data_IF_088500518349
#
_entry.id   IF_088500518349
#
_cell.length_a   1.000
_cell.length_b   1.000
_cell.length_c   1.000
_cell.angle_alpha   90.00
_cell.angle_beta   90.00
_cell.angle_gamma   90.00
#
_symmetry.space_group_name_H-M   'P 1'
#
loop_
_entity.id
_entity.type
_entity.pdbx_description
1 polymer ?
#
# COMPACT_ATOMS: atom_id res chain seq x y z
N UNK A 1 -52.36 -34.40 -3.69
CA UNK A 1 -51.50 -33.58 -4.64
C UNK A 1 -52.34 -33.35 -6.04
N UNK A 2 -52.65 -32.44 -6.30
CA UNK A 2 -52.98 -32.53 -7.53
C UNK A 2 -51.60 -32.30 -8.57
N UNK A 3 -52.28 -33.21 -10.05
CA UNK A 3 -51.51 -33.52 -11.00
C UNK A 3 -50.21 -32.30 -11.43
N UNK A 4 -51.07 -31.24 -11.25
CA UNK A 4 -50.59 -29.95 -11.67
C UNK A 4 -49.82 -28.97 -10.65
N UNK A 5 -49.83 -29.71 -9.55
CA UNK A 5 -48.91 -29.02 -8.23
C UNK A 5 -47.70 -29.77 -8.38
N UNK A 6 -47.57 -31.33 -8.72
CA UNK A 6 -46.51 -32.03 -8.56
C UNK A 6 -45.91 -31.34 -9.99
N UNK A 7 -46.36 -31.22 -10.78
CA UNK A 7 -45.73 -30.55 -12.22
C UNK A 7 -44.91 -29.42 -12.21
N UNK A 8 -45.65 -28.53 -11.38
CA UNK A 8 -44.85 -27.42 -10.90
C UNK A 8 -43.54 -27.53 -10.14
N UNK A 9 -43.70 -28.71 -9.19
CA UNK A 9 -42.45 -28.34 -8.26
C UNK A 9 -41.58 -29.42 -9.34
N UNK A 10 -41.75 -30.11 -10.28
CA UNK A 10 -40.95 -30.69 -11.18
C UNK A 10 -40.08 -29.93 -11.79
N UNK A 11 -40.88 -29.09 -12.41
CA UNK A 11 -40.48 -27.90 -13.33
C UNK A 11 -39.81 -26.73 -12.29
N UNK A 12 -39.95 -26.47 -11.71
CA UNK A 12 -39.05 -25.46 -10.66
C UNK A 12 -37.79 -26.09 -10.55
N UNK A 13 -38.15 -27.41 -9.80
CA UNK A 13 -36.51 -28.30 -9.77
C UNK A 13 -35.63 -28.17 -10.65
N UNK A 14 -35.74 -28.38 -12.09
CA UNK A 14 -35.21 -28.48 -13.13
C UNK A 14 -34.58 -27.18 -13.32
N UNK A 15 -35.46 -26.19 -13.23
CA UNK A 15 -35.13 -25.23 -13.27
C UNK A 15 -34.15 -24.28 -12.08
N UNK A 16 -34.19 -24.63 -11.25
CA UNK A 16 -33.27 -24.76 -10.18
C UNK A 16 -31.62 -25.47 -10.21
N UNK A 17 -31.78 -26.64 -10.37
CA UNK A 17 -30.77 -27.46 -10.45
C UNK A 17 -30.14 -26.80 -11.86
N UNK A 18 -31.11 -26.48 -13.52
CA UNK A 18 -30.29 -25.71 -14.23
C UNK A 18 -29.31 -25.12 -13.63
N UNK A 19 -29.72 -24.27 -13.30
CA UNK A 19 -29.16 -22.59 -12.54
C UNK A 19 -27.77 -22.91 -11.77
N UNK A 20 -28.13 -24.26 -11.08
CA UNK A 20 -26.88 -24.42 -10.25
C UNK A 20 -25.87 -25.42 -11.11
N UNK A 21 -26.51 -26.28 -12.01
CA UNK A 21 -25.22 -26.73 -12.89
C UNK A 21 -24.59 -25.97 -13.59
N UNK A 22 -24.98 -24.16 -14.32
CA UNK A 22 -24.41 -23.23 -15.10
C UNK A 22 -23.30 -22.80 -14.19
N UNK A 23 -23.91 -22.99 -12.95
CA UNK A 23 -22.73 -21.73 -11.34
C UNK A 23 -21.39 -22.62 -11.53
N UNK A 24 -21.85 -23.86 -11.43
CA UNK A 24 -20.61 -24.70 -10.85
C UNK A 24 -20.01 -24.95 -12.44
N UNK A 25 -20.55 -25.08 -13.68
CA UNK A 25 -19.45 -25.08 -14.91
C UNK A 25 -19.14 -23.65 -15.20
N UNK A 26 -19.52 -22.69 -14.62
CA UNK A 26 -19.09 -21.67 -14.86
C UNK A 26 -17.52 -21.71 -13.86
N UNK A 27 -18.04 -21.89 -12.67
CA UNK A 27 -16.76 -21.95 -11.51
C UNK A 27 -15.51 -23.26 -11.94
N UNK A 28 -16.00 -24.31 -12.49
CA UNK A 28 -14.87 -24.90 -13.41
C UNK A 28 -14.17 -24.22 -13.92
N UNK A 29 -14.65 -23.69 -14.79
CA UNK A 29 -13.87 -22.98 -15.98
C UNK A 29 -13.32 -21.95 -15.96
N UNK A 30 -13.49 -21.07 -14.62
CA UNK A 30 -12.67 -20.20 -14.11
C UNK A 30 -11.61 -20.66 -12.90
N UNK A 31 -11.65 -22.26 -12.57
CA UNK A 31 -10.41 -22.52 -11.64
C UNK A 31 -9.30 -22.17 -11.76
N UNK A 32 -8.68 -21.68 -13.17
CA UNK A 32 -7.28 -21.45 -13.37
C UNK A 32 -7.53 -19.62 -13.58
N UNK A 33 -8.23 -19.26 -13.07
CA UNK A 33 -8.32 -18.08 -13.68
C UNK A 33 -7.79 -17.16 -12.00
N UNK A 34 -7.02 -16.37 -11.97
CA UNK A 34 -5.79 -15.73 -10.93
C UNK A 34 -6.96 -14.51 -10.33
N UNK A 35 -7.48 -14.97 -9.26
CA UNK A 35 -8.37 -13.72 -8.48
C UNK A 35 -9.76 -14.24 -8.58
N UNK A 36 -10.21 -14.51 -9.22
CA UNK A 36 -11.74 -15.56 -9.44
C UNK A 36 -12.40 -15.39 -8.10
N UNK A 37 -13.81 -15.20 -7.55
CA UNK A 37 -14.31 -15.32 -7.10
C UNK A 37 -15.70 -16.23 -7.07
N UNK A 38 -15.85 -17.30 -6.19
CA UNK A 38 -16.49 -18.78 -6.78
C UNK A 38 -17.74 -18.14 -6.82
N UNK A 39 -19.09 -18.27 -7.48
CA UNK A 39 -20.17 -18.13 -7.67
C UNK A 39 -21.24 -19.04 -6.59
N UNK A 40 -21.94 -18.98 -5.82
CA UNK A 40 -22.78 -19.98 -5.18
C UNK A 40 -24.11 -19.83 -4.94
N UNK A 41 -24.96 -20.85 -5.24
CA UNK A 41 -26.36 -20.79 -5.57
C UNK A 41 -26.90 -21.44 -3.74
N UNK A 42 -28.01 -20.82 -3.85
CA UNK A 42 -28.73 -20.89 -2.30
C UNK A 42 -30.63 -21.43 -2.95
N UNK A 43 -31.01 -22.27 -2.55
CA UNK A 43 -32.14 -22.50 -2.56
C UNK A 43 -32.95 -22.17 -1.60
N UNK A 44 -34.29 -21.50 -1.66
CA UNK A 44 -35.31 -21.28 -0.95
C UNK A 44 -36.36 -22.00 -1.42
N UNK A 45 -36.80 -22.54 -0.19
CA UNK A 45 -38.27 -22.79 -0.38
C UNK A 45 -39.39 -22.22 -0.44
N UNK A 46 -40.60 -21.84 -1.64
CA UNK A 46 -41.30 -21.01 -1.27
C UNK A 46 -42.68 -22.16 -0.62
N UNK A 47 -43.25 -21.41 0.12
CA UNK A 47 -44.82 -21.77 0.99
C UNK A 47 -46.00 -21.10 0.13
N UNK A 48 -46.75 -21.81 -0.09
CA UNK A 48 -47.99 -21.27 -0.91
C UNK A 48 -48.88 -21.44 0.73
N UNK A 49 -49.72 -20.50 0.94
CA UNK A 49 -51.20 -20.29 2.17
C UNK A 49 -51.53 -22.31 2.29
N UNK A 50 -51.14 -22.02 3.70
CA UNK A 50 -51.65 -23.55 3.94
C UNK A 50 -52.86 -23.75 4.50
N UNK A 51 -53.91 -24.19 3.87
CA UNK A 51 -55.11 -24.59 4.32
C UNK A 51 -55.08 -25.65 5.20
N UNK A 52 -55.77 -26.30 6.47
CA UNK A 52 -55.66 -27.13 7.16
C UNK A 52 -55.70 -28.82 6.65
N UNK A 53 -56.40 -28.67 5.41
CA UNK A 53 -57.25 -29.94 4.85
C UNK A 53 -56.08 -30.02 3.43
N UNK A 54 -55.25 -29.49 2.91
CA UNK A 54 -54.65 -29.59 1.73
C UNK A 54 -53.12 -29.23 1.76
N UNK A 55 -52.43 -30.00 1.25
CA UNK A 55 -50.44 -29.87 1.35
C UNK A 55 -50.83 -29.58 -0.24
N UNK A 56 -50.21 -28.61 -0.56
CA UNK A 56 -50.07 -27.32 -2.13
C UNK A 56 -48.19 -27.22 -1.59
N UNK A 57 -47.42 -27.92 -2.82
CA UNK A 57 -46.14 -28.07 -2.66
C UNK A 57 -45.59 -26.92 -3.38
N UNK A 58 -45.48 -25.38 -2.75
CA UNK A 58 -45.05 -24.35 -3.08
C UNK A 58 -43.65 -24.20 -3.65
N UNK A 59 -42.81 -25.08 -4.26
CA UNK A 59 -41.94 -24.93 -5.19
C UNK A 59 -40.47 -24.63 -4.41
N UNK A 60 -39.77 -24.35 -5.28
CA UNK A 60 -37.84 -23.72 -4.86
C UNK A 60 -37.92 -22.76 -5.58
N UNK A 61 -37.09 -21.43 -4.79
CA UNK A 61 -36.36 -20.65 -5.81
C UNK A 61 -35.08 -20.80 -5.69
N UNK A 62 -34.26 -20.33 -6.97
CA UNK A 62 -32.50 -20.29 -6.57
C UNK A 62 -32.32 -18.78 -6.53
N UNK A 63 -31.51 -18.25 -5.81
CA UNK A 63 -30.77 -16.89 -5.55
C UNK A 63 -29.45 -17.54 -5.95
N UNK A 64 -28.57 -16.49 -6.51
CA UNK A 64 -27.10 -16.71 -7.50
C UNK A 64 -26.39 -15.60 -6.25
N UNK A 65 -25.59 -15.52 -6.10
CA UNK A 65 -24.02 -14.71 -5.33
C UNK A 65 -22.64 -15.47 -5.54
N UNK A 66 -21.85 -14.30 -5.61
CA UNK A 66 -20.21 -14.41 -5.75
C UNK A 66 -19.82 -14.09 -4.37
N UNK A 67 -18.98 -15.09 -4.07
CA UNK A 67 -18.55 -15.09 -2.45
C UNK A 67 -17.27 -14.60 -2.70
N UNK A 68 -16.95 -13.01 -2.71
CA UNK A 68 -16.11 -12.22 -2.70
C UNK A 68 -15.74 -12.07 -1.41
N UNK A 69 -16.22 -12.07 -0.76
CA UNK A 69 -15.37 -12.11 0.64
C UNK A 69 -14.53 -13.14 1.38
N UNK A 70 -14.24 -14.48 -0.05
CA UNK A 70 -13.60 -15.53 0.45
C UNK A 70 -12.10 -15.06 0.11
N UNK A 71 -11.50 -15.90 0.73
CA UNK A 71 -9.65 -15.58 0.42
C UNK A 71 -9.07 -16.75 -0.18
N UNK A 72 -8.51 -16.56 -1.35
CA UNK A 72 -8.03 -17.64 -2.21
C UNK A 72 -6.85 -18.11 -2.06
N UNK A 73 -5.87 -18.74 -1.82
CA UNK A 73 -4.58 -19.19 -1.47
C UNK A 73 -3.47 -18.07 -2.40
N UNK A 74 -2.16 -17.68 -2.19
CA UNK A 74 -1.59 -17.10 -2.53
C UNK A 74 -0.43 -17.72 -3.10
N UNK A 75 -0.21 -17.34 -4.61
CA UNK A 75 0.95 -18.34 -5.11
C UNK A 75 2.22 -17.52 -5.03
N UNK A 76 2.94 -17.39 -5.33
CA UNK A 76 4.61 -16.38 -5.21
C UNK A 76 4.63 -16.72 -6.80
N UNK A 77 5.09 -15.37 -7.52
CA UNK A 77 5.57 -15.69 -8.75
C UNK A 77 6.59 -14.50 -8.59
N UNK A 78 7.18 -14.58 -9.80
CA UNK A 78 8.95 -14.05 -9.92
C UNK A 78 8.80 -12.42 -10.50
N UNK A 79 7.27 -11.41 -10.63
CA UNK A 79 7.30 -10.31 -10.71
C UNK A 79 7.08 -9.27 -9.42
N UNK A 80 8.23 -8.42 -9.59
CA UNK A 80 7.86 -7.35 -8.18
C UNK A 80 6.39 -6.46 -8.56
N UNK A 81 5.65 -6.55 -9.58
CA UNK A 81 4.43 -5.61 -9.46
C UNK A 81 2.87 -6.83 -9.91
N UNK A 82 3.36 -8.41 -9.38
CA UNK A 82 2.30 -9.24 -9.08
C UNK A 82 1.72 -8.61 -7.70
N UNK A 83 0.53 -8.27 -7.39
CA UNK A 83 0.32 -7.77 -6.48
C UNK A 83 -1.32 -8.66 -5.58
N UNK A 84 -1.18 -9.27 -5.00
CA UNK A 84 -2.51 -9.85 -4.45
C UNK A 84 -2.63 -9.32 -2.62
N UNK A 85 -3.68 -9.41 -2.38
CA UNK A 85 -3.79 -9.23 -1.08
C UNK A 85 -4.16 -10.09 -0.33
N UNK A 86 -3.63 -10.05 1.40
CA UNK A 86 -3.69 -11.14 2.11
C UNK A 86 -4.43 -10.90 3.31
N UNK A 87 -6.03 -11.81 2.66
CA UNK A 87 -6.60 -11.45 3.70
C UNK A 87 -7.90 -10.67 3.19
N UNK A 88 -8.47 -9.74 4.23
CA UNK A 88 -9.78 -9.45 3.44
C UNK A 88 -9.44 -7.60 2.73
N UNK A 89 -10.23 -7.53 1.97
CA UNK A 89 -10.09 -5.97 0.94
C UNK A 89 -10.03 -6.19 -0.21
N UNK A 90 -9.66 -5.30 -1.17
CA UNK A 90 -9.68 -4.81 -2.67
C UNK A 90 -8.78 -3.79 -3.01
N UNK A 91 -7.87 -4.10 -3.75
CA UNK A 91 -7.08 -3.28 -4.66
C UNK A 91 -7.77 -2.21 -5.45
N UNK A 92 -7.46 -0.74 -5.35
CA UNK A 92 -8.13 0.42 -6.03
C UNK A 92 -7.84 0.37 -7.41
N UNK A 93 -8.29 0.01 -8.57
CA UNK A 93 -8.31 0.16 -10.07
C UNK A 93 -9.07 1.07 -10.69
N UNK A 94 -8.90 1.44 -11.88
CA UNK A 94 -9.89 2.07 -12.62
C UNK A 94 -9.39 1.77 -14.23
N UNK A 95 -10.04 2.29 -14.91
CA UNK A 95 -10.62 2.43 -16.50
C UNK A 95 -9.82 3.02 -17.26
N UNK A 96 -9.34 2.94 -18.49
CA UNK A 96 -8.22 4.27 -18.92
C UNK A 96 -8.93 5.20 -19.37
N UNK A 97 -10.02 5.46 -19.18
CA UNK A 97 -10.53 6.75 -18.94
C UNK A 97 -10.46 7.69 -17.93
N UNK A 98 -10.48 7.12 -16.86
CA UNK A 98 -10.31 7.35 -15.13
C UNK A 98 -8.71 7.59 -15.22
N UNK A 99 -7.66 7.45 -16.23
CA UNK A 99 -6.60 7.81 -16.24
C UNK A 99 -6.16 9.93 -16.39
N UNK A 100 -6.99 10.30 -17.45
CA UNK A 100 -7.14 11.17 -17.29
C UNK A 100 -8.00 11.84 -16.86
N UNK A 101 -9.31 11.03 -16.31
CA UNK A 101 -10.24 12.16 -15.63
C UNK A 101 -10.00 13.27 -14.33
N UNK A 102 -10.33 13.71 -13.90
CA UNK A 102 -10.85 14.17 -12.26
C UNK A 102 -10.83 12.82 -11.21
N UNK A 103 -10.90 12.82 -9.99
CA UNK A 103 -11.15 11.98 -9.93
C UNK A 103 -12.44 11.60 -9.11
N UNK A 104 -13.04 13.10 -9.09
CA UNK A 104 -14.79 12.92 -9.12
C UNK A 104 -15.87 12.01 -10.33
N UNK A 105 -15.20 11.87 -11.18
CA UNK A 105 -16.03 11.41 -12.68
C UNK A 105 -14.81 9.73 -12.50
N UNK A 106 -13.72 9.72 -11.81
CA UNK A 106 -13.36 8.27 -12.49
C UNK A 106 -14.40 6.83 -12.05
N UNK A 107 -14.11 6.19 -12.57
CA UNK A 107 -15.39 5.21 -12.34
C UNK A 107 -13.94 4.21 -11.47
N UNK A 108 -14.03 4.45 -10.39
CA UNK A 108 -13.33 3.19 -9.48
C UNK A 108 -14.06 2.12 -9.33
N UNK A 109 -12.85 1.11 -9.01
CA UNK A 109 -13.36 -0.52 -9.44
C UNK A 109 -12.65 -1.01 -8.43
N UNK A 110 -12.96 -2.24 -7.90
CA UNK A 110 -11.50 -2.94 -7.09
C UNK A 110 -11.47 -4.06 -7.38
N UNK A 111 -9.77 -4.87 -7.50
CA UNK A 111 -9.99 -5.94 -7.46
C UNK A 111 -9.32 -6.87 -6.58
N UNK A 112 -9.40 -8.11 -5.96
CA UNK A 112 -8.37 -9.08 -5.10
C UNK A 112 -6.82 -9.25 -6.00
N UNK A 113 -6.35 -9.32 -6.74
CA UNK A 113 -5.26 -9.27 -7.07
C UNK A 113 -5.08 -8.48 -8.74
N UNK A 114 -3.87 -8.64 -8.86
CA UNK A 114 -3.55 -7.99 -10.04
C UNK A 114 -1.89 -8.39 -10.37
N UNK A 115 -1.64 -8.92 -12.01
CA UNK A 115 -0.59 -8.72 -12.72
C UNK A 115 -0.32 -7.44 -13.27
N UNK A 116 0.46 -6.08 -12.45
CA UNK A 116 0.76 -4.89 -13.60
C UNK A 116 2.23 -4.64 -14.04
N UNK A 117 1.69 -4.11 -15.36
CA UNK A 117 3.07 -3.60 -16.11
C UNK A 117 2.49 -2.52 -16.17
N UNK A 118 3.84 -1.67 -16.45
CA UNK A 118 4.22 -0.10 -17.44
C UNK A 118 4.00 -0.16 -18.16
N UNK A 119 2.91 0.81 -18.95
CA UNK A 119 2.54 1.03 -20.36
C UNK A 119 3.36 1.94 -20.78
N UNK A 120 3.48 2.30 -21.60
CA UNK A 120 4.10 3.07 -22.38
C UNK A 120 4.09 4.70 -22.31
N UNK A 121 3.14 5.21 -21.60
CA UNK A 121 2.91 6.10 -20.53
C UNK A 121 3.40 6.29 -19.56
N UNK A 122 4.19 4.77 -18.43
CA UNK A 122 4.67 4.35 -17.41
C UNK A 122 3.45 4.25 -16.20
N UNK A 123 2.30 4.20 -17.00
CA UNK A 123 0.82 4.10 -16.28
C UNK A 123 1.52 2.44 -15.75
N UNK A 124 0.60 1.56 -14.62
CA UNK A 124 0.81 0.26 -14.29
C UNK A 124 -0.67 0.03 -14.60
N UNK A 125 -0.90 -0.86 -15.56
CA UNK A 125 -1.73 -1.16 -15.94
C UNK A 125 -2.09 -3.42 -15.90
N UNK A 126 -2.90 -3.76 -15.75
CA UNK A 126 -3.01 -5.24 -15.89
C UNK A 126 -3.11 -5.66 -17.47
N UNK A 127 -3.33 -7.06 -17.92
CA UNK A 127 -3.35 -7.16 -19.22
C UNK A 127 -4.94 -6.94 -19.57
N UNK A 128 -5.89 -6.95 -18.40
CA UNK A 128 -7.03 -6.63 -18.84
C UNK A 128 -7.54 -5.17 -19.12
N UNK A 129 -6.30 -4.07 -19.06
CA UNK A 129 -6.31 -2.57 -19.40
C UNK A 129 -6.80 -2.08 -17.91
N UNK A 130 -7.14 -2.51 -16.55
CA UNK A 130 -7.10 -1.65 -15.67
C UNK A 130 -6.27 -1.17 -14.79
N UNK A 131 -5.86 -0.02 -14.40
CA UNK A 131 -4.67 0.76 -13.79
C UNK A 131 -4.89 0.49 -12.48
N UNK A 132 -4.03 0.85 -12.00
CA UNK A 132 -3.73 0.46 -10.44
C UNK A 132 -4.04 2.32 -10.09
N UNK A 133 -4.77 2.34 -8.99
CA UNK A 133 -4.60 3.25 -8.13
C UNK A 133 -3.87 3.34 -6.68
N UNK A 134 -3.38 4.30 -6.55
CA UNK A 134 -2.53 4.82 -5.46
C UNK A 134 -2.79 5.93 -5.14
N UNK A 135 -2.06 6.89 -3.23
CA UNK A 135 -1.66 7.76 -3.47
C UNK A 135 -0.47 7.97 -3.45
N UNK A 136 -0.20 9.16 -3.92
CA UNK A 136 1.07 10.12 -4.06
C UNK A 136 1.96 10.07 -2.59
N UNK A 137 2.89 9.85 -2.80
CA UNK A 137 4.01 9.67 -1.67
C UNK A 137 4.79 11.46 -1.94
N UNK A 138 4.82 12.14 -0.74
CA UNK A 138 5.34 13.21 -0.71
C UNK A 138 7.42 13.15 -0.85
N UNK A 139 8.14 13.76 -1.01
CA UNK A 139 9.45 13.77 -1.03
C UNK A 139 9.98 13.31 -0.11
N UNK A 140 9.20 13.16 0.96
CA UNK A 140 9.96 12.72 2.74
C UNK A 140 9.38 11.23 2.30
N UNK A 141 8.48 10.21 1.71
CA UNK A 141 7.84 9.62 1.43
C UNK A 141 6.87 9.29 2.47
N UNK A 142 6.15 10.35 2.74
CA UNK A 142 4.99 10.51 3.52
C UNK A 142 3.75 10.29 2.60
N UNK A 143 2.62 9.65 3.11
CA UNK A 143 1.41 10.21 2.28
C UNK A 143 0.50 11.16 3.35
N UNK A 144 0.16 12.06 2.56
CA UNK A 144 -0.33 13.13 3.62
C UNK A 144 -1.81 13.02 3.83
N UNK A 145 -2.28 14.11 4.46
CA UNK A 145 -4.16 13.70 4.68
C UNK A 145 -4.80 13.68 3.82
N UNK A 146 -5.05 11.92 3.48
CA UNK A 146 -6.11 11.79 2.25
C UNK A 146 -7.13 11.79 2.94
N UNK A 147 -8.35 11.66 2.25
CA UNK A 147 -9.56 11.08 2.14
C UNK A 147 -9.67 9.43 2.15
N UNK A 148 -9.72 8.76 3.03
CA UNK A 148 -10.31 7.73 3.07
C UNK A 148 -11.86 7.30 3.03
N UNK A 149 -12.49 8.13 2.76
CA UNK A 149 -14.13 7.61 2.42
C UNK A 149 -14.80 8.07 0.76
N UNK A 150 -13.61 8.58 0.03
CA UNK A 150 -13.83 8.81 -1.35
C UNK A 150 -12.28 8.57 -2.39
N UNK A 151 -12.33 8.03 -3.37
CA UNK A 151 -11.44 8.10 -4.29
C UNK A 151 -10.67 9.30 -4.46
N UNK A 152 -11.02 10.48 -3.93
CA UNK A 152 -10.63 11.74 -4.57
C UNK A 152 -9.43 12.27 -4.43
N UNK A 153 -8.44 11.80 -3.57
CA UNK A 153 -7.24 11.64 -3.67
C UNK A 153 -6.08 10.85 -4.21
N UNK A 154 -6.98 9.52 -4.90
CA UNK A 154 -6.58 8.38 -5.42
C UNK A 154 -5.61 8.85 -6.49
N UNK A 155 -4.34 8.55 -7.14
CA UNK A 155 -4.62 8.99 -8.18
C UNK A 155 -3.82 7.57 -9.23
N UNK A 156 -3.59 7.32 -10.39
CA UNK A 156 -3.13 6.46 -11.37
C UNK A 156 -1.58 6.13 -10.91
N UNK A 157 -1.20 5.34 -10.40
CA UNK A 157 0.25 4.73 -10.44
C UNK A 157 1.27 5.19 -11.65
N UNK A 158 1.96 6.36 -11.71
CA UNK A 158 2.54 6.25 -12.79
C UNK A 158 4.30 6.38 -12.23
N UNK A 159 5.20 5.92 -12.85
CA UNK A 159 6.13 5.10 -13.15
C UNK A 159 7.15 5.96 -14.06
N UNK A 160 7.22 6.60 -14.77
CA UNK A 160 7.86 7.22 -15.61
C UNK A 160 8.14 9.21 -15.43
N UNK A 161 7.05 9.49 -14.31
CA UNK A 161 7.49 10.71 -13.80
C UNK A 161 8.93 10.39 -12.86
N UNK A 162 9.20 9.39 -12.18
CA UNK A 162 10.50 8.87 -11.19
C UNK A 162 11.28 8.53 -11.81
N UNK A 163 11.65 8.40 -13.00
CA UNK A 163 13.12 7.67 -14.01
C UNK A 163 13.77 8.83 -13.85
N UNK A 164 14.06 10.41 -13.71
CA UNK A 164 14.71 11.22 -13.62
C UNK A 164 14.29 12.24 -12.52
N UNK A 165 14.57 12.17 -11.58
CA UNK A 165 14.33 13.02 -10.18
C UNK A 165 15.61 12.72 -9.35
N UNK A 166 16.28 14.24 -9.41
CA UNK A 166 17.14 14.70 -8.22
C UNK A 166 15.93 14.99 -6.92
N UNK A 167 16.10 14.82 -6.05
CA UNK A 167 15.75 15.42 -4.91
C UNK A 167 16.82 16.21 -4.13
N UNK A 168 17.10 17.62 -4.37
CA UNK A 168 18.21 18.38 -3.65
C UNK A 168 18.05 18.29 -2.14
N UNK A 169 19.20 17.68 -1.40
CA UNK A 169 19.70 17.72 -0.03
C UNK A 169 18.57 18.75 0.74
N UNK A 170 17.32 18.46 1.60
CA UNK A 170 16.87 20.02 2.03
C UNK A 170 17.37 19.89 3.45
N UNK A 171 17.41 18.49 4.01
CA UNK A 171 17.52 18.38 5.48
C UNK A 171 18.87 17.07 6.32
N UNK A 172 19.58 17.61 6.81
CA UNK A 172 20.93 16.69 7.41
C UNK A 172 20.87 16.88 8.65
N UNK A 173 20.50 15.43 9.08
CA UNK A 173 20.63 15.34 11.04
C UNK A 173 22.12 14.36 11.27
N UNK A 174 22.50 15.07 11.89
CA UNK A 174 24.22 15.31 12.49
C UNK A 174 23.84 14.35 14.09
N UNK A 175 24.19 13.34 13.76
CA UNK A 175 24.23 12.38 15.27
C UNK A 175 25.89 12.03 15.05
N UNK A 176 26.57 13.06 16.28
CA UNK A 176 28.34 12.69 16.03
C UNK A 176 28.32 13.09 17.45
N UNK A 177 29.27 11.52 18.06
CA UNK A 177 30.26 12.17 19.28
C UNK A 177 31.17 12.92 19.48
N UNK A 178 32.01 14.12 20.00
CA UNK A 178 32.75 14.47 20.13
C UNK A 178 33.45 14.91 21.29
N UNK A 179 34.88 14.16 21.18
CA UNK A 179 35.87 13.72 22.37
C UNK A 179 36.10 15.03 23.40
N UNK A 180 35.22 14.90 24.73
CA UNK A 180 35.46 15.62 25.76
C UNK A 180 36.80 15.78 26.01
N UNK A 181 38.11 15.25 26.08
CA UNK A 181 39.39 15.32 26.47
C UNK A 181 39.58 16.59 25.65
N UNK A 182 39.42 16.76 24.55
CA UNK A 182 39.69 17.82 23.55
C UNK A 182 39.92 18.70 23.99
N UNK A 183 38.69 19.43 25.12
CA UNK A 183 38.38 20.58 25.29
C UNK A 183 39.16 20.84 26.99
N UNK A 184 40.01 19.93 26.86
CA UNK A 184 41.13 19.83 28.83
C UNK A 184 42.07 20.94 28.28
N UNK A 185 42.87 21.41 29.60
CA UNK A 185 43.78 22.65 29.48
C UNK A 185 44.98 21.58 29.01
N UNK A 186 45.68 22.14 28.04
CA UNK A 186 47.00 21.64 27.16
C UNK A 186 46.47 20.38 26.12
N UNK A 187 45.10 20.39 25.54
CA UNK A 187 44.76 19.08 24.66
C UNK A 187 45.22 19.88 23.40
N UNK A 188 45.47 19.18 21.92
CA UNK A 188 45.87 19.43 21.25
C UNK A 188 45.30 20.27 20.26
N UNK A 189 44.13 20.91 20.53
CA UNK A 189 43.81 21.88 19.91
C UNK A 189 43.39 21.77 18.39
N UNK A 190 43.85 21.10 17.90
CA UNK A 190 43.28 20.09 16.19
C UNK A 190 42.17 19.78 16.06
N UNK A 191 42.02 20.68 14.83
CA UNK A 191 40.30 20.54 14.04
C UNK A 191 39.87 19.45 13.76
N UNK A 192 38.88 18.73 14.19
CA UNK A 192 38.04 17.37 13.23
C UNK A 192 37.14 17.40 12.35
N UNK A 193 37.58 16.98 11.38
CA UNK A 193 36.43 18.02 9.79
C UNK A 193 35.48 16.62 9.83
N UNK A 194 34.31 16.70 9.23
CA UNK A 194 33.06 15.84 9.01
C UNK A 194 32.68 16.24 7.62
N UNK A 195 33.12 15.78 6.67
CA UNK A 195 32.65 16.11 5.27
C UNK A 195 31.60 14.99 4.97
N UNK A 196 30.49 15.85 4.43
CA UNK A 196 28.55 15.34 4.34
C UNK A 196 28.47 15.57 3.20
N UNK A 197 28.59 15.01 1.99
CA UNK A 197 28.14 14.72 0.62
C UNK A 197 26.55 15.13 0.65
N UNK A 198 25.82 16.13 0.13
CA UNK A 198 24.55 16.54 -0.05
C UNK A 198 24.38 16.95 -1.86
N UNK A 199 23.12 16.86 -2.66
CA UNK A 199 23.03 17.41 -3.48
C UNK A 199 22.15 18.36 -3.98
N UNK A 200 22.52 18.90 -5.20
CA UNK A 200 22.14 19.94 -5.40
C UNK A 200 20.90 20.27 -6.48
N UNK A 201 20.09 21.17 -6.80
CA UNK A 201 19.11 21.12 -7.77
C UNK A 201 19.12 20.17 -8.76
N UNK A 202 20.25 19.85 -9.63
CA UNK A 202 20.15 19.09 -10.39
C UNK A 202 21.33 18.06 -10.73
N UNK A 203 21.20 17.11 -8.80
CA UNK A 203 21.18 16.27 -8.88
C UNK A 203 22.94 15.82 -8.60
N UNK A 204 23.71 16.77 -8.50
CA UNK A 204 25.67 16.76 -8.69
C UNK A 204 25.76 16.39 -7.07
N UNK A 205 26.85 15.75 -7.13
CA UNK A 205 27.06 15.65 -5.62
C UNK A 205 28.58 16.82 -4.94
N UNK A 206 27.79 17.15 -4.17
CA UNK A 206 28.63 18.41 -3.61
C UNK A 206 29.17 18.13 -2.00
N UNK A 207 29.78 18.71 -1.31
CA UNK A 207 30.24 17.96 -0.26
C UNK A 207 30.44 19.31 0.95
N UNK A 208 29.62 19.19 2.06
CA UNK A 208 29.85 20.45 2.63
C UNK A 208 30.71 19.83 4.16
N UNK A 209 31.96 19.98 4.64
CA UNK A 209 32.32 19.86 5.32
C UNK A 209 32.30 20.96 6.66
N UNK A 210 31.78 19.79 8.04
CA UNK A 210 31.54 20.38 9.15
C UNK A 210 33.47 20.63 10.20
N UNK A 211 34.36 21.75 10.13
CA UNK A 211 35.31 21.56 10.79
C UNK A 211 35.01 22.19 12.57
N UNK A 212 35.09 20.97 13.20
CA UNK A 212 35.37 21.35 14.76
C UNK A 212 36.28 21.82 15.47
N UNK A 213 36.42 22.34 16.30
CA UNK A 213 37.73 23.36 16.63
C UNK A 213 37.48 23.48 18.05
N UNK A 214 37.85 22.99 19.25
CA UNK A 214 38.37 22.72 20.15
C UNK A 214 38.44 24.27 21.28
N UNK A 215 37.79 24.90 22.09
CA UNK A 215 38.49 26.33 22.80
C UNK A 215 39.00 25.73 23.27
N UNK A 216 40.40 25.41 23.87
CA UNK A 216 41.35 24.96 25.03
C UNK A 216 41.47 25.94 26.15
N UNK A 217 40.80 26.03 27.21
CA UNK A 217 41.06 26.96 28.23
C UNK A 217 42.89 26.62 28.71
N UNK A 218 43.71 27.60 29.87
CA UNK A 218 44.41 27.58 30.19
C UNK A 218 44.50 26.76 31.44
N UNK A 219 43.13 26.82 31.90
CA UNK A 219 42.87 25.58 32.95
C UNK A 219 41.50 25.22 33.06
N UNK A 220 41.22 23.98 33.25
CA UNK A 220 40.10 23.48 33.51
C UNK A 220 39.66 22.59 31.87
N UNK A 221 38.72 23.10 31.71
CA UNK A 221 37.66 22.40 30.95
C UNK A 221 36.62 23.44 30.28
N UNK A 222 37.08 23.62 29.08
CA UNK A 222 35.58 25.13 28.26
C UNK A 222 34.58 24.18 27.69
N UNK A 223 34.56 22.71 27.47
CA UNK A 223 33.30 22.18 26.96
C UNK A 223 32.65 23.17 25.90
N UNK A 224 33.78 24.13 25.49
CA UNK A 224 33.45 25.09 24.19
C UNK A 224 33.80 24.39 22.62
N UNK A 225 33.03 24.51 21.87
CA UNK A 225 33.51 24.03 20.24
C UNK A 225 33.01 25.36 20.06
N UNK A 226 34.11 25.38 18.50
CA UNK A 226 33.08 26.24 17.15
C UNK A 226 33.14 25.92 15.70
N UNK A 227 32.51 25.48 15.65
CA UNK A 227 32.39 24.78 14.31
C UNK A 227 31.87 26.11 13.35
N UNK A 228 32.79 25.98 11.89
CA UNK A 228 33.07 26.20 11.12
C UNK A 228 32.81 25.12 9.85
N UNK A 229 31.78 25.88 9.03
CA UNK A 229 31.39 25.28 7.50
C UNK A 229 31.16 25.51 6.76
N UNK A 230 32.14 24.88 5.91
CA UNK A 230 33.10 24.67 4.48
C UNK A 230 31.52 24.12 3.58
N UNK A 231 31.21 24.95 2.25
CA UNK A 231 31.11 24.37 0.90
C UNK A 231 31.77 24.19 0.06
N UNK A 232 32.18 22.86 -0.67
CA UNK A 232 32.80 22.53 -1.81
C UNK A 232 32.17 23.27 -3.65
N UNK A 233 30.67 23.84 -2.94
CA UNK A 233 30.23 24.14 -4.11
C UNK A 233 30.39 25.81 -4.77
N UNK A 234 31.11 26.93 -3.36
CA UNK A 234 31.30 28.06 -3.15
C UNK A 234 33.09 27.86 -2.83
N UNK A 235 33.45 29.10 -2.62
CA UNK A 235 34.59 28.79 -2.15
C UNK A 235 35.14 28.00 -0.81
N UNK A 236 35.89 27.24 -0.86
CA UNK A 236 35.85 26.31 -0.09
C UNK A 236 37.51 26.87 1.10
N UNK A 237 37.36 28.01 1.03
CA UNK A 237 38.29 28.80 2.30
C UNK A 237 37.35 29.49 2.59
N UNK A 238 36.17 29.89 2.52
CA UNK A 238 35.06 30.98 3.34
C UNK A 238 34.29 29.84 4.03
N UNK A 239 34.01 29.99 5.56
CA UNK A 239 32.89 29.55 5.89
C UNK A 239 31.58 30.37 5.74
N UNK A 240 30.69 29.45 5.44
CA UNK A 240 29.33 29.72 5.29
C UNK A 240 28.20 29.38 6.11
N UNK A 241 28.95 29.30 7.13
CA UNK A 241 27.90 29.03 8.45
C UNK A 241 29.22 28.91 9.88
N UNK A 242 28.72 29.67 10.76
CA UNK A 242 29.58 29.76 11.90
C UNK A 242 28.88 29.47 13.30
N UNK A 243 28.99 28.30 13.96
CA UNK A 243 28.54 27.88 15.09
C UNK A 243 29.27 27.49 15.96
N UNK A 244 29.15 28.26 17.43
CA UNK A 244 29.61 28.26 18.93
C UNK A 244 28.56 26.90 19.82
N UNK A 245 29.07 26.12 20.20
CA UNK A 245 28.43 25.25 20.87
C UNK A 245 29.01 24.78 22.46
N UNK A 246 28.33 25.01 23.21
CA UNK A 246 28.73 24.89 24.63
C UNK A 246 27.83 23.79 25.17
N UNK A 247 28.71 22.88 25.70
CA UNK A 247 28.17 21.75 26.40
C UNK A 247 27.84 21.69 28.06
N UNK A 248 27.11 20.73 28.64
CA UNK A 248 26.79 20.69 29.80
C UNK A 248 27.61 19.77 30.10
N UNK A 249 28.04 19.96 31.82
CA UNK A 249 29.11 18.93 32.43
C UNK A 249 28.17 18.18 33.65
N UNK A 250 26.71 18.92 34.09
CA UNK A 250 26.02 18.46 34.87
C UNK A 250 25.96 16.85 35.30
N UNK A 251 25.75 16.16 36.59
CA UNK A 251 25.28 15.05 36.71
C UNK A 251 24.40 14.11 35.91
N UNK A 252 23.33 15.07 35.33
CA UNK A 252 22.11 14.66 35.01
C UNK A 252 22.50 15.07 33.29
N UNK A 253 22.97 15.90 32.97
CA UNK A 253 23.04 16.27 31.44
C UNK A 253 24.14 16.29 30.47
N UNK A 254 25.44 15.77 31.54
CA UNK A 254 26.57 15.34 30.65
C UNK A 254 26.98 14.82 29.24
N UNK A 255 27.76 16.10 28.73
CA UNK A 255 27.58 15.88 27.16
C UNK A 255 27.04 16.22 26.56
N UNK A 256 25.35 16.78 26.52
CA UNK A 256 24.61 17.18 25.95
C UNK A 256 24.64 18.76 25.70
N UNK A 257 24.05 19.22 24.57
CA UNK A 257 24.44 20.76 24.57
C UNK A 257 23.35 22.16 25.30
N UNK A 258 24.43 22.62 25.91
CA UNK A 258 24.08 23.55 27.01
C UNK A 258 23.11 25.04 25.85
N UNK A 259 24.13 25.44 24.98
CA UNK A 259 23.43 26.40 23.97
C UNK A 259 24.48 26.10 22.92
N UNK A 260 23.74 26.49 21.89
CA UNK A 260 24.09 26.74 20.60
C UNK A 260 23.85 28.41 20.18
N UNK A 261 24.90 28.61 19.50
CA UNK A 261 25.14 29.97 18.81
C UNK A 261 25.32 29.88 17.35
N UNK A 262 24.78 30.22 16.59
CA UNK A 262 24.61 30.21 15.18
C UNK A 262 25.09 31.96 14.68
N UNK A 263 26.05 32.09 13.94
CA UNK A 263 26.92 33.06 13.28
C UNK A 263 27.10 32.99 11.67
N UNK A 264 27.40 34.25 10.80
CA UNK A 264 28.13 34.46 9.61
C UNK A 264 27.12 33.41 8.67
N UNK A 265 25.55 33.51 8.22
CA UNK A 265 24.78 32.92 7.29
C UNK A 265 24.15 31.69 7.98
N UNK A 266 24.67 31.44 9.23
CA UNK A 266 23.90 30.46 9.74
C UNK A 266 22.62 30.82 10.91
N UNK A 267 22.14 30.38 11.13
CA UNK A 267 20.44 30.23 11.87
C UNK A 267 20.14 29.76 12.94
N UNK A 268 20.18 29.11 14.17
CA UNK A 268 19.92 28.14 15.12
C UNK A 268 18.37 28.60 15.61
N UNK A 269 17.96 27.60 15.71
CA UNK A 269 16.26 27.47 16.19
C UNK A 269 16.91 26.55 17.50
N UNK A 270 15.88 26.80 19.00
CA UNK A 270 16.52 26.07 20.35
C UNK A 270 15.42 25.10 20.61
N UNK A 271 14.24 25.43 19.93
CA UNK A 271 13.10 24.71 19.87
C UNK A 271 12.62 23.69 19.30
N UNK A 272 13.52 23.66 17.60
CA UNK A 272 13.63 22.41 16.92
C UNK A 272 14.74 21.81 16.75
N UNK A 273 16.08 22.41 17.38
CA UNK A 273 17.72 22.12 17.42
C UNK A 273 17.82 21.79 15.95
N UNK A 274 17.38 22.96 14.99
CA UNK A 274 17.81 22.86 13.82
C UNK A 274 18.73 24.18 13.44
N UNK A 275 19.66 24.08 12.64
CA UNK A 275 20.70 25.20 11.86
C UNK A 275 20.02 25.36 10.50
N UNK A 276 19.38 26.58 10.32
CA UNK A 276 19.04 26.76 8.75
C UNK A 276 20.45 27.45 7.97
N UNK A 277 21.12 26.92 6.88
CA UNK A 277 21.93 26.90 6.24
C UNK A 277 21.77 27.94 4.52
N UNK A 278 22.27 28.58 4.44
CA UNK A 278 21.29 29.63 2.81
C UNK A 278 23.00 28.82 2.03
N UNK A 279 22.90 27.81 1.19
CA UNK A 279 23.92 27.33 0.07
C UNK A 279 23.47 28.23 -0.93
N UNK A 280 24.36 27.22 -2.07
CA UNK A 280 24.11 28.04 -3.46
C UNK A 280 23.13 27.07 -4.22
N UNK A 281 22.54 26.07 -3.58
CA UNK A 281 21.38 25.47 -4.45
C UNK A 281 20.20 25.58 -3.68
N UNK A 282 20.31 26.48 -2.27
CA UNK A 282 19.01 26.83 -1.73
C UNK A 282 19.15 26.47 -0.09
N UNK A 283 18.06 27.00 1.03
CA UNK A 283 18.18 26.69 2.58
C UNK A 283 18.31 25.42 2.47
N UNK A 284 19.47 24.43 3.32
CA UNK A 284 19.41 23.60 4.35
C UNK A 284 19.17 23.79 5.63
N UNK A 285 18.57 22.53 5.95
CA UNK A 285 18.19 22.15 8.04
C UNK A 285 19.12 21.73 7.95
N UNK A 286 20.00 22.05 8.73
CA UNK A 286 20.70 20.96 9.47
C UNK A 286 20.72 20.44 11.35
N UNK A 287 20.34 19.74 11.40
CA UNK A 287 20.13 18.89 12.78
C UNK A 287 21.19 18.75 13.54
N UNK A 288 21.17 19.53 14.60
CA UNK A 288 22.71 19.32 15.26
C UNK A 288 22.11 18.54 16.66
N UNK A 289 20.85 18.78 17.36
CA UNK A 289 20.67 18.68 18.76
C UNK A 289 19.56 19.21 19.41
N UNK A 290 19.03 19.22 19.99
CA UNK A 290 17.85 20.09 21.06
C UNK A 290 19.30 20.74 22.41
N UNK A 291 18.78 21.87 23.11
CA UNK A 291 19.09 21.96 24.55
C UNK A 291 18.97 21.00 25.16
N UNK A 292 19.44 20.11 25.67
CA UNK A 292 19.81 19.14 26.91
C UNK A 292 19.00 17.77 26.79
N UNK A 293 19.01 17.84 25.11
CA UNK A 293 18.18 16.23 24.61
C UNK A 293 19.30 15.58 24.25
N UNK A 294 19.19 14.31 24.32
CA UNK A 294 20.40 13.39 24.00
C UNK A 294 20.43 12.81 22.52
N UNK A 295 19.42 13.59 21.52
CA UNK A 295 19.51 12.92 20.01
C UNK A 295 20.58 14.46 19.57
N UNK A 296 21.38 13.96 18.34
CA UNK A 296 22.17 14.79 17.87
C UNK A 296 23.67 15.08 18.13
N UNK A 297 24.58 16.04 18.05
CA UNK A 297 25.74 16.01 19.00
C UNK A 297 25.71 15.59 19.88
N UNK A 298 26.89 15.11 20.81
CA UNK A 298 27.32 14.64 22.25
C UNK A 298 28.69 15.26 22.36
N UNK A 299 29.22 15.58 23.78
CA UNK A 299 30.40 15.71 23.94
C UNK A 299 30.79 14.36 24.92
N UNK A 300 31.03 13.25 24.74
CA UNK A 300 31.49 12.04 25.58
C UNK A 300 33.27 11.76 25.80
N UNK A 301 33.86 11.51 26.58
CA UNK A 301 35.22 11.08 26.55
C UNK A 301 35.27 9.81 25.50
N UNK A 302 35.09 9.34 24.85
CA UNK A 302 35.20 8.88 23.34
C UNK A 302 35.76 9.32 22.39
N UNK A 303 36.08 8.00 21.42
CA UNK A 303 36.90 9.10 19.92
C UNK A 303 35.81 10.10 19.48
N UNK A 304 36.23 10.50 18.62
CA UNK A 304 35.59 11.29 17.58
C UNK A 304 34.50 10.30 16.49
N UNK A 305 33.30 10.25 16.59
CA UNK A 305 32.90 9.00 16.07
C UNK A 305 31.65 9.87 15.46
N UNK A 306 31.32 9.44 14.19
CA UNK A 306 30.17 9.72 13.28
C UNK A 306 29.17 8.15 13.89
N UNK A 307 28.21 8.82 14.64
CA UNK A 307 26.89 7.81 15.06
C UNK A 307 25.50 7.66 14.48
N UNK A 308 25.43 8.80 13.91
CA UNK A 308 24.26 8.60 12.38
C UNK A 308 24.34 10.09 11.69
N UNK A 309 24.60 9.89 10.29
CA UNK A 309 24.80 11.07 9.47
C UNK A 309 23.80 10.68 8.63
N UNK A 310 22.73 11.36 8.15
CA UNK A 310 20.99 11.03 7.65
C UNK A 310 20.77 12.58 6.97
N UNK A 311 20.45 12.37 5.54
CA UNK A 311 20.04 13.20 4.08
C UNK A 311 19.41 13.14 4.12
N UNK A 312 18.05 13.81 2.97
CA UNK A 312 17.05 13.74 2.58
C UNK A 312 17.28 13.56 0.99
N UNK A 313 18.27 14.06 0.43
CA UNK A 313 18.71 14.42 -0.74
C UNK A 313 19.10 12.96 -1.82
N UNK A 314 19.17 12.79 -2.86
CA UNK A 314 19.01 12.17 -3.40
C UNK A 314 19.94 12.20 -5.40
N UNK A 315 20.86 11.70 -5.57
CA UNK A 315 21.51 11.54 -6.52
C UNK A 315 20.71 11.32 -7.93
N UNK A 316 20.98 11.81 -9.17
CA UNK A 316 20.75 11.02 -10.59
C UNK A 316 20.33 9.82 -9.91
N UNK A 317 19.46 8.79 -10.70
CA UNK A 317 19.26 7.10 -10.79
C UNK A 317 18.90 6.52 -11.20
N UNK A 318 18.75 6.14 -12.18
CA UNK A 318 17.97 5.21 -13.41
C UNK A 318 17.37 4.04 -12.29
N UNK A 319 16.18 3.89 -12.97
CA UNK A 319 15.32 3.11 -12.01
C UNK A 319 15.34 1.54 -12.39
N UNK A 320 15.72 0.66 -11.48
CA UNK A 320 15.90 -0.64 -11.66
C UNK A 320 14.86 -1.51 -11.70
N UNK A 321 14.19 -1.25 -10.44
CA UNK A 321 13.31 -1.81 -10.05
C UNK A 321 12.22 -1.59 -9.15
N UNK A 322 10.75 -1.93 -9.07
CA UNK A 322 9.90 -1.50 -8.48
C UNK A 322 9.04 -2.48 -7.49
N UNK A 323 9.00 -2.38 -6.14
CA UNK A 323 8.52 -2.76 -5.33
C UNK A 323 7.10 -2.70 -4.54
N UNK A 324 6.43 -3.47 -3.81
CA UNK A 324 5.40 -3.39 -3.20
C UNK A 324 5.60 -4.02 -1.97
N UNK A 325 5.92 -3.34 -0.73
CA UNK A 325 5.58 -3.66 0.68
C UNK A 325 4.23 -3.93 0.99
N UNK A 326 4.29 -4.84 2.39
CA UNK A 326 3.55 -5.36 2.81
C UNK A 326 2.61 -4.20 3.17
N UNK A 327 3.21 -3.07 3.51
CA UNK A 327 2.47 -1.95 4.02
C UNK A 327 1.66 -1.13 2.72
N UNK A 328 2.02 -1.68 1.67
CA UNK A 328 1.35 -1.36 0.65
C UNK A 328 2.02 -0.21 -0.61
N UNK A 329 3.41 0.43 0.15
CA UNK A 329 4.14 1.37 -0.21
C UNK A 329 4.79 0.59 -1.41
N UNK A 330 4.88 1.75 -2.44
CA UNK A 330 5.12 1.16 -3.76
C UNK A 330 6.92 1.83 -3.64
N UNK A 331 7.64 1.11 -3.78
CA UNK A 331 8.82 1.87 -3.58
C UNK A 331 9.82 1.47 -4.85
N UNK A 332 10.33 2.30 -5.51
CA UNK A 332 11.22 2.33 -6.60
C UNK A 332 12.66 2.47 -6.13
N UNK A 333 13.64 1.02 -6.73
CA UNK A 333 14.58 1.11 -6.23
C UNK A 333 15.75 2.01 -7.46
N UNK A 334 16.75 2.74 -7.22
CA UNK A 334 17.19 2.79 -8.26
C UNK A 334 18.54 2.06 -8.27
N UNK A 335 19.45 2.20 -9.16
CA UNK A 335 21.12 1.85 -9.16
C UNK A 335 22.24 1.85 -8.28
N UNK A 336 22.09 3.34 -7.79
CA UNK A 336 22.80 4.06 -6.83
C UNK A 336 22.83 3.27 -5.61
N UNK A 337 21.54 2.26 -5.66
CA UNK A 337 21.25 1.70 -3.70
C UNK A 337 20.37 1.88 -3.38
N UNK A 338 19.83 3.81 -3.41
CA UNK A 338 18.92 3.72 -2.78
C UNK A 338 17.36 3.69 -3.05
N UNK A 339 16.58 3.40 -2.27
CA UNK A 339 15.05 3.17 -2.45
C UNK A 339 14.33 4.81 -1.85
N UNK A 340 13.25 5.00 -2.85
CA UNK A 340 12.19 5.94 -2.83
C UNK A 340 10.81 5.49 -3.21
N UNK A 341 9.89 6.33 -1.93
CA UNK A 341 8.69 5.54 -1.75
C UNK A 341 7.55 6.76 -2.75
N UNK A 342 7.63 6.26 -3.81
CA UNK A 342 6.56 6.76 -5.21
C UNK A 342 4.95 7.07 -4.74
N UNK A 343 4.42 5.66 -4.18
CA UNK A 343 2.84 5.86 -3.61
C UNK A 343 2.74 4.80 -2.63
N UNK A 344 1.31 5.31 -1.94
CA UNK A 344 0.82 4.04 -1.15
C UNK A 344 -0.32 3.52 -1.86
N UNK A 345 -0.72 2.30 -2.13
CA UNK A 345 -1.85 1.46 -2.44
C UNK A 345 -2.80 1.30 -1.27
N UNK A 346 -4.06 1.49 -1.22
CA UNK A 346 -4.89 1.74 0.07
C UNK A 346 -5.34 0.22 -0.25
N UNK A 347 -6.00 -0.43 0.23
CA UNK A 347 -6.82 -1.49 0.27
C UNK A 347 -8.13 -0.74 0.34
N UNK A 348 -9.19 -1.08 -0.06
CA UNK A 348 -10.55 -1.06 -0.06
C UNK A 348 -11.41 -2.04 0.44
N UNK A 349 -12.13 -1.57 1.47
CA UNK A 349 -12.93 -2.49 2.26
C UNK A 349 -14.49 -1.79 2.38
N UNK A 350 -15.42 -2.99 2.28
CA UNK A 350 -16.92 -2.61 2.50
C UNK A 350 -17.84 -3.18 3.43
N UNK A 351 -18.72 -2.58 3.67
CA UNK A 351 -18.93 -3.10 5.69
C UNK A 351 -20.02 -4.70 4.74
N UNK A 352 -20.11 -4.55 3.68
CA UNK A 352 -20.75 -6.08 2.67
C UNK A 352 -20.27 -6.14 1.61
N UNK A 353 -18.88 -6.89 1.51
CA UNK A 353 -18.45 -7.29 0.33
C UNK A 353 -19.12 -8.60 -0.84
N UNK A 354 -19.87 -9.23 -0.48
CA UNK A 354 -20.70 -10.00 -1.29
C UNK A 354 -22.25 -9.27 -1.55
N UNK A 355 -21.97 -7.86 -1.49
CA UNK A 355 -22.87 -7.02 -2.30
C UNK A 355 -22.47 -6.06 -3.08
N UNK A 356 -21.18 -6.36 -3.29
CA UNK A 356 -20.11 -5.78 -4.42
C UNK A 356 -20.92 -6.46 -5.79
N UNK A 357 -20.72 -5.38 -7.35
CA UNK A 357 -21.70 -5.98 -7.94
C UNK A 357 -20.37 -6.27 -9.15
N UNK A 358 -20.07 -7.29 -9.06
CA UNK A 358 -18.96 -8.24 -10.34
C UNK A 358 -19.34 -7.05 -11.17
N UNK A 359 -18.04 -6.61 -12.38
CA UNK A 359 -17.98 -6.48 -13.63
C UNK A 359 -17.07 -7.44 -13.98
N UNK A 360 -16.81 -6.97 -15.77
CA UNK A 360 -15.48 -7.91 -15.92
C UNK A 360 -14.16 -8.07 -15.93
N UNK A 361 -13.29 -8.79 -16.14
CA UNK A 361 -11.76 -8.21 -15.32
C UNK A 361 -11.73 -8.69 -13.76
N UNK A 362 -12.42 -9.26 -13.35
CA UNK A 362 -12.35 -9.58 -11.80
C UNK A 362 -12.56 -8.42 -11.27
N UNK A 363 -13.21 -7.24 -11.68
CA UNK A 363 -12.95 -6.50 -10.70
C UNK A 363 -14.89 -5.94 -10.43
N UNK A 364 -14.91 -5.35 -9.43
CA UNK A 364 -15.87 -5.24 -8.44
C UNK A 364 -15.68 -3.63 -8.49
N UNK A 365 -17.46 -2.92 -8.52
CA UNK A 365 -17.99 -1.75 -8.02
C UNK A 365 -19.26 -2.06 -6.87
N UNK A 366 -19.09 -0.96 -6.37
CA UNK A 366 -19.75 -0.86 -5.09
C UNK A 366 -21.29 -0.85 -5.72
N UNK A 367 -22.31 -1.12 -4.46
CA UNK A 367 -23.89 -1.23 -5.03
C UNK A 367 -24.07 -0.75 -3.56
N UNK A 368 -25.51 -0.32 -3.81
CA UNK A 368 -26.29 0.27 -2.57
C UNK A 368 -26.14 -1.09 -1.60
N UNK A 369 -26.32 -2.08 -1.80
CA UNK A 369 -26.46 -3.50 -1.16
C UNK A 369 -24.77 -3.64 -0.48
N UNK A 370 -23.52 -3.15 -1.08
CA UNK A 370 -22.51 -3.31 -0.18
C UNK A 370 -21.83 -2.23 1.05
N UNK A 371 -22.83 -1.14 0.95
CA UNK A 371 -22.66 0.14 1.91
C UNK A 371 -20.95 0.96 1.29
N UNK A 372 -21.17 1.93 2.08
CA UNK A 372 -19.99 2.86 1.25
C UNK A 372 -18.46 2.16 1.24
N UNK A 373 -17.73 2.55 0.51
CA UNK A 373 -16.79 1.96 0.55
C UNK A 373 -15.56 3.12 1.60
N UNK A 374 -14.69 2.53 2.14
CA UNK A 374 -13.44 2.90 3.07
C UNK A 374 -11.89 2.14 2.74
N UNK A 375 -11.33 3.18 2.28
CA UNK A 375 -9.62 2.91 1.84
C UNK A 375 -9.03 2.64 3.41
N UNK A 376 -8.52 2.06 3.62
CA UNK A 376 -7.74 1.54 4.46
C UNK A 376 -5.97 1.04 3.89
N UNK A 377 -4.97 1.75 5.54
CA UNK A 377 -3.89 1.37 5.00
C UNK A 377 -3.33 0.05 4.82
N UNK A 378 -2.74 -0.65 4.20
CA UNK A 378 -2.83 -2.20 4.17
C UNK A 378 -2.18 -2.72 5.36
N UNK A 379 -2.58 -3.57 5.77
CA UNK A 379 -2.38 -4.37 7.57
C UNK A 379 -3.19 -3.93 8.29
N UNK A 380 -3.68 -2.49 8.37
CA UNK A 380 -4.26 -1.78 9.30
C UNK A 380 -5.79 -2.00 9.41
N UNK A 381 -6.07 -2.07 10.79
CA UNK A 381 -7.59 -2.15 10.58
C UNK A 381 -8.45 -3.36 10.52
N UNK A 382 -9.67 -3.33 9.81
CA UNK A 382 -10.40 -4.85 9.33
C UNK A 382 -9.67 -5.36 7.98
N UNK A 383 -9.02 -4.52 7.53
CA UNK A 383 -8.24 -5.72 6.14
C UNK A 383 -6.80 -6.24 6.00
N UNK A 384 -6.71 -6.98 5.50
CA UNK A 384 -5.13 -7.79 5.06
C UNK A 384 -4.36 -6.67 4.35
N UNK A 385 -2.62 -7.26 5.15
CA UNK A 385 -1.57 -6.79 4.16
C UNK A 385 -1.51 -6.94 2.82
N UNK A 386 -0.79 -6.13 2.22
CA UNK A 386 -0.59 -6.60 0.74
C UNK A 386 0.59 -7.05 0.22
N UNK A 387 0.46 -8.29 -0.77
CA UNK A 387 1.61 -9.12 -0.72
C UNK A 387 2.21 -9.37 -2.25
N UNK A 388 3.41 -8.44 -1.97
CA UNK A 388 4.15 -8.31 -3.45
C UNK A 388 4.58 -9.74 -4.22
N UNK A 389 4.94 -9.72 -5.36
CA UNK A 389 5.61 -10.86 -5.85
C UNK A 389 4.33 -12.12 -5.62
N UNK A 390 3.30 -11.90 -5.89
CA UNK A 390 1.76 -12.77 -5.61
C UNK A 390 1.13 -12.85 -6.06
N UNK A 391 -0.02 -13.46 -6.67
CA UNK A 391 -1.41 -13.99 -7.18
C UNK A 391 -2.06 -14.24 -6.70
N UNK A 392 -3.36 -14.35 -6.31
CA UNK A 392 -4.30 -15.25 -5.51
C UNK A 392 -4.97 -15.94 -6.69
N UNK A 393 -5.09 -16.91 -6.52
CA UNK A 393 -5.37 -18.64 -6.80
C UNK A 393 -7.40 -18.21 -7.02
N UNK A 394 -7.91 -18.83 -7.79
CA UNK A 394 -9.61 -18.97 -7.87
C UNK A 394 -9.58 -19.86 -6.92
N UNK A 395 -10.63 -18.91 -5.68
CA UNK A 395 -11.33 -19.87 -4.55
C UNK A 395 -12.34 -20.66 -4.90
N UNK A 396 -12.30 -21.22 -6.48
CA UNK A 396 -12.71 -22.30 -6.38
C UNK A 396 -11.91 -23.82 -6.57
N UNK A 397 -12.42 -24.62 -5.77
CA UNK A 397 -12.16 -25.93 -5.89
C UNK A 397 -12.45 -27.07 -6.61
N UNK A 398 -12.08 -27.62 -7.73
CA UNK A 398 -12.07 -28.59 -8.73
C UNK A 398 -12.84 -29.65 -8.26
N UNK A 399 -12.37 -30.42 -7.17
CA UNK A 399 -12.78 -31.58 -6.33
C UNK A 399 -13.86 -31.28 -5.75
N UNK A 400 -14.55 -30.40 -5.17
CA UNK A 400 -15.26 -30.55 -4.49
C UNK A 400 -16.55 -29.72 -5.61
N UNK A 401 -16.08 -28.98 -6.77
CA UNK A 401 -16.97 -28.54 -7.75
C UNK A 401 -17.41 -29.49 -8.31
N UNK A 402 -16.82 -30.55 -8.81
CA UNK A 402 -16.80 -31.74 -9.80
C UNK A 402 -18.22 -32.40 -8.82
N UNK A 403 -17.70 -32.62 -7.54
CA UNK A 403 -18.97 -33.28 -6.70
C UNK A 403 -20.44 -33.06 -6.54
N UNK A 404 -20.39 -31.70 -6.58
CA UNK A 404 -21.60 -31.25 -6.18
C UNK A 404 -22.00 -30.93 -7.72
N UNK A 405 -21.18 -31.41 -9.01
CA UNK A 405 -22.14 -31.32 -9.80
C UNK A 405 -22.86 -32.79 -10.34
N UNK A 406 -21.87 -33.30 -10.03
CA UNK A 406 -22.57 -34.97 -9.69
C UNK A 406 -23.73 -35.04 -9.02
N UNK A 407 -23.97 -34.74 -8.21
CA UNK A 407 -25.21 -34.26 -6.81
C UNK A 407 -26.36 -33.82 -8.01
N UNK A 408 -26.20 -32.36 -8.38
CA UNK A 408 -26.97 -31.70 -9.17
C UNK A 408 -27.37 -32.64 -10.47
N UNK A 409 -26.41 -33.11 -10.97
CA UNK A 409 -27.11 -34.27 -12.48
C UNK A 409 -28.00 -34.97 -11.57
N UNK A 410 -27.57 -36.10 -11.02
CA UNK A 410 -28.43 -36.88 -10.24
C UNK A 410 -29.76 -36.49 -9.69
N UNK A 411 -29.80 -34.99 -8.97
CA UNK A 411 -31.13 -34.34 -8.86
C UNK A 411 -31.73 -33.93 -10.05
N UNK A 412 -31.17 -33.27 -11.11
CA UNK A 412 -31.83 -33.45 -12.19
C UNK A 412 -32.37 -34.44 -12.82
N UNK A 413 -31.60 -35.15 -12.92
CA UNK A 413 -32.64 -36.46 -13.76
C UNK A 413 -33.58 -37.08 -12.81
N UNK A 414 -33.13 -36.87 -11.85
CA UNK A 414 -34.52 -37.33 -10.69
C UNK A 414 -35.54 -36.45 -10.75
N UNK A 415 -35.65 -35.26 -10.85
CA UNK A 415 -36.71 -34.23 -11.18
C UNK A 415 -37.61 -34.38 -12.38
N UNK A 416 -36.45 -35.01 -13.87
CA UNK A 416 -37.08 -34.86 -15.08
C UNK A 416 -37.97 -36.50 -15.10
N UNK A 417 -37.28 -37.64 -14.01
CA UNK A 417 -38.03 -38.78 -13.78
C UNK A 417 -39.52 -38.31 -13.39
N UNK A 418 -39.52 -37.38 -12.09
CA UNK A 418 -41.06 -37.33 -12.16
C UNK A 418 -41.88 -36.64 -13.35
N UNK A 419 -41.32 -35.86 -13.79
CA UNK A 419 -42.03 -34.86 -14.93
C UNK A 419 -42.64 -36.19 -15.61
N UNK A 420 -42.06 -37.05 -16.28
CA UNK A 420 -42.28 -38.07 -17.18
C UNK A 420 -43.29 -38.82 -16.35
N UNK A 421 -43.00 -39.16 -15.41
CA UNK A 421 -44.19 -39.99 -14.52
C UNK A 421 -45.46 -39.54 -14.34
N UNK A 422 -45.39 -38.09 -14.07
CA UNK A 422 -46.89 -37.01 -14.47
C UNK A 422 -46.95 -37.38 -15.75
N UNK A 423 -46.10 -36.96 -17.12
CA UNK A 423 -47.05 -37.37 -18.20
C UNK A 423 -47.37 -38.65 -18.64
N UNK A 424 -46.78 -39.94 -18.58
CA UNK A 424 -47.39 -40.83 -18.35
C UNK A 424 -48.83 -41.34 -17.82
N UNK A 425 -48.84 -40.50 -16.30
CA UNK A 425 -50.34 -40.62 -15.61
C UNK A 425 -51.36 -39.65 -16.35
N UNK A 426 -51.01 -38.71 -17.11
CA UNK A 426 -51.90 -37.85 -17.55
C UNK A 426 -52.12 -38.32 -19.04
N UNK A 427 -51.47 -39.04 -19.84
CA UNK A 427 -52.11 -39.78 -20.65
C UNK A 427 -52.36 -41.27 -20.67
N UNK A 428 -52.74 -41.80 -19.35
CA UNK A 428 -53.49 -42.60 -19.17
C UNK A 428 -54.70 -42.37 -18.97
N UNK A 429 -55.25 -40.94 -18.54
CA UNK A 429 -56.44 -40.57 -17.70
C UNK A 429 -56.98 -39.64 -18.93
N UNK A 430 -55.82 -39.41 -19.81
CA UNK A 430 -56.66 -38.64 -21.19
C UNK A 430 -56.98 -40.15 -21.98
N UNK A 431 -56.41 -41.52 -22.39
CA UNK A 431 -57.21 -42.55 -22.84
C UNK A 431 -58.32 -43.34 -22.11
N UNK A 432 -58.78 -43.21 -20.83
CA UNK A 432 -59.55 -43.45 -20.12
C UNK A 432 -61.34 -42.86 -20.37
N UNK A 433 -60.87 -41.60 -20.67
CA UNK A 433 -62.07 -40.75 -21.43
C UNK A 433 -62.36 -41.48 -22.95
N UNK A 434 -61.95 -41.91 -23.54
CA UNK A 434 -62.17 -42.43 -24.92
C UNK A 434 -63.17 -44.06 -24.60
#
# INVERSE_FOLDING_TARGET
MSISSSLNAGVMGLSVNGTRLATISDNIANSGTYGYKRSAVDFSSMVLQQKTSAYAAGGVRVDTYKDIAATGSLIRTGSATDVAISGRGLLPVTDLDGTTNLASNRNMMLTPTGSFFADENGYLRTQSGLFLLGWAADSSGGVGNVSRNSGANLVPVNISTSQFNATPTSSIDLGINIPADATTAGGPGDPYMLPVEYFDNLGRAQTVTFQFTPTVPAAGSSNEWNVEIFDSAGDPLTSVGDLALTFNDSPTAGGRIASATAANGATYDPATGRVSLTLDHGPVEVFIGRPNDSAGITQLAASFAPTAVTKNGSPIGDLQSIEIDEQGFLQAIYDKGFRRTLYQIPVGDVPNMNGLRALDSQAYSVSNSSGNLYLWDAGSGPVGGISGYSLMESTTDIASELTDLIETQRAYSSNAKIVQTVDEMLQETTNLKR
#
